data_IF_940716327860
#
_entry.id   IF_940716327860
#
_cell.length_a   1.000
_cell.length_b   1.000
_cell.length_c   1.000
_cell.angle_alpha   90.00
_cell.angle_beta   90.00
_cell.angle_gamma   90.00
#
_symmetry.space_group_name_H-M   'P 1'
#
loop_
_entity.id
_entity.type
_entity.pdbx_description
1 polymer ?
#
# COMPACT_ATOMS: atom_id res chain seq x y z
N UNK A 1 2.26 1.44 -15.87
CA UNK A 1 1.60 0.96 -16.80
C UNK A 1 1.59 -1.04 -16.34
N UNK A 2 0.63 -1.51 -16.20
CA UNK A 2 0.47 -3.20 -16.24
C UNK A 2 1.16 -3.86 -16.65
N UNK A 3 1.25 -3.14 -18.05
CA UNK A 3 2.46 -4.18 -18.99
C UNK A 3 3.88 -4.61 -18.91
N UNK A 4 4.26 -3.11 -18.25
CA UNK A 4 5.64 -2.96 -18.23
C UNK A 4 5.85 -3.79 -16.79
N UNK A 5 4.71 -3.60 -15.80
CA UNK A 5 5.16 -4.69 -14.44
C UNK A 5 4.67 -5.97 -14.61
N UNK A 6 3.51 -6.50 -15.64
CA UNK A 6 4.15 -8.00 -16.15
C UNK A 6 5.30 -8.39 -16.45
N UNK A 7 6.02 -7.34 -17.52
CA UNK A 7 7.48 -7.96 -17.92
C UNK A 7 8.58 -7.82 -16.74
N UNK A 8 8.36 -7.03 -16.34
CA UNK A 8 9.34 -6.90 -15.15
C UNK A 8 8.71 -8.73 -14.01
N UNK A 9 7.85 -8.91 -13.54
CA UNK A 9 7.40 -10.40 -13.25
C UNK A 9 7.82 -11.04 -13.96
N UNK A 10 7.81 -11.23 -14.70
CA UNK A 10 8.18 -12.32 -15.38
C UNK A 10 9.87 -12.47 -16.11
N UNK A 11 10.17 -11.13 -16.01
CA UNK A 11 11.87 -11.24 -15.45
C UNK A 11 12.37 -11.42 -14.12
N UNK A 12 11.48 -12.24 -13.09
CA UNK A 12 11.95 -12.14 -11.66
C UNK A 12 12.26 -11.32 -11.02
N UNK A 13 11.28 -10.41 -11.27
CA UNK A 13 10.97 -9.18 -10.12
C UNK A 13 10.27 -9.89 -8.95
N UNK A 14 11.30 -9.35 -7.65
CA UNK A 14 10.61 -9.92 -6.79
C UNK A 14 9.01 -8.72 -6.01
N UNK A 15 7.86 -9.50 -6.55
CA UNK A 15 6.70 -9.00 -6.09
C UNK A 15 6.42 -8.51 -4.68
N UNK A 16 7.78 -8.75 -3.53
CA UNK A 16 7.32 -8.30 -2.33
C UNK A 16 8.99 -6.99 -2.47
N UNK A 17 9.03 -6.82 -3.22
CA UNK A 17 10.52 -5.36 -3.09
C UNK A 17 9.91 -4.28 -2.81
N UNK A 18 10.71 -4.12 -1.79
CA UNK A 18 10.72 -2.49 -0.78
C UNK A 18 11.43 -1.42 -1.51
N UNK A 19 11.52 -0.31 -0.92
CA UNK A 19 11.87 0.63 -1.21
C UNK A 19 13.11 0.82 -0.36
N UNK A 20 14.76 1.27 -0.68
CA UNK A 20 15.32 0.85 0.13
C UNK A 20 16.30 2.53 0.71
N UNK A 21 15.50 3.40 0.09
CA UNK A 21 15.63 5.05 0.75
C UNK A 21 14.07 5.49 0.60
N UNK A 22 13.84 5.81 1.57
CA UNK A 22 12.66 7.64 1.44
C UNK A 22 12.92 8.47 0.19
N UNK A 23 11.97 8.42 -0.60
CA UNK A 23 11.37 9.12 -1.25
C UNK A 23 10.28 10.58 -0.95
N UNK A 24 11.17 12.12 -0.55
CA UNK A 24 10.13 12.58 0.50
C UNK A 24 8.87 13.51 -0.64
N UNK A 25 9.20 13.59 -2.05
CA UNK A 25 8.49 14.55 -2.99
C UNK A 25 7.24 13.33 -3.43
N UNK A 26 7.00 12.20 -3.17
CA UNK A 26 5.70 11.16 -3.00
C UNK A 26 5.34 10.74 -1.87
N UNK A 27 5.77 11.44 -0.58
CA UNK A 27 5.59 10.70 0.62
C UNK A 27 5.96 9.36 0.63
N UNK A 28 6.95 8.41 0.01
CA UNK A 28 6.63 6.98 0.21
C UNK A 28 8.37 6.62 1.05
N UNK A 29 7.89 6.50 2.45
CA UNK A 29 8.51 6.06 3.38
C UNK A 29 9.65 4.80 2.84
N UNK A 30 11.06 4.48 3.47
CA UNK A 30 11.57 3.60 3.97
C UNK A 30 11.06 2.31 3.83
N UNK A 31 11.54 1.09 2.82
CA UNK A 31 10.82 0.02 3.65
C UNK A 31 9.17 -0.36 2.98
N UNK A 32 8.85 0.35 1.51
CA UNK A 32 7.52 0.20 1.30
C UNK A 32 7.38 -0.33 0.30
N UNK A 33 6.55 -1.31 0.84
CA UNK A 33 6.32 -2.34 -0.51
C UNK A 33 6.33 -2.38 -2.12
N UNK A 34 6.32 -2.94 -2.95
CA UNK A 34 5.43 -1.90 -4.06
C UNK A 34 4.28 -2.07 -4.65
N UNK A 35 3.19 -3.70 -3.18
CA UNK A 35 1.87 -3.44 -3.31
C UNK A 35 1.32 -1.73 -2.83
N UNK A 36 1.85 -1.46 -1.78
CA UNK A 36 1.78 -0.07 -1.58
C UNK A 36 1.97 0.91 -1.95
N UNK A 37 2.78 0.90 -2.78
CA UNK A 37 3.38 2.18 -3.70
C UNK A 37 1.68 2.07 -4.98
N UNK A 38 1.90 1.08 -5.76
CA UNK A 38 0.63 1.06 -6.66
C UNK A 38 -0.88 1.19 -6.04
N UNK A 39 -1.30 1.09 -4.93
CA UNK A 39 -2.42 1.45 -3.94
C UNK A 39 -2.44 2.89 -4.01
N UNK A 40 -1.20 3.78 -3.21
CA UNK A 40 -1.23 5.28 -3.35
C UNK A 40 -1.16 5.86 -4.58
N UNK A 41 -1.12 5.28 -5.51
CA UNK A 41 -1.20 5.72 -7.03
C UNK A 41 -2.19 5.39 -7.33
N UNK A 42 -3.31 4.84 -6.94
CA UNK A 42 -4.79 4.28 -7.17
C UNK A 42 -4.56 3.48 -8.71
N UNK A 43 -3.71 2.55 -8.82
CA UNK A 43 -2.88 1.97 -10.35
C UNK A 43 -3.73 0.45 -9.32
N UNK A 44 -5.21 0.25 -9.51
CA UNK A 44 -5.83 -0.84 -9.10
C UNK A 44 -5.31 -2.00 -10.29
N UNK A 45 -4.97 -1.69 -11.11
CA UNK A 45 -4.48 -3.30 -11.94
C UNK A 45 -3.74 -3.64 -11.92
N UNK A 46 -2.83 -2.63 -11.45
CA UNK A 46 -1.08 -3.43 -10.68
C UNK A 46 -0.91 -3.47 -9.35
N UNK A 47 -1.98 -3.56 -8.69
CA UNK A 47 -2.10 -3.95 -7.10
C UNK A 47 -2.55 -5.25 -7.55
N UNK A 48 -3.79 -5.28 -8.53
CA UNK A 48 -4.11 -7.02 -8.43
C UNK A 48 -3.24 -7.84 -9.08
N UNK A 49 -2.58 -7.64 -10.28
CA UNK A 49 -1.52 -8.14 -10.69
C UNK A 49 -0.59 -8.89 -9.62
N UNK A 50 0.07 -7.79 -9.12
CA UNK A 50 1.28 -8.06 -8.16
C UNK A 50 0.26 -9.03 -6.81
N UNK A 51 -0.92 -8.88 -6.48
CA UNK A 51 -0.97 -9.58 -5.48
C UNK A 51 -1.75 -11.08 -6.29
N UNK A 52 -1.91 -11.40 -7.20
CA UNK A 52 -2.21 -12.55 -8.10
C UNK A 52 -0.68 -13.27 -8.75
N UNK A 53 0.41 -12.41 -8.14
CA UNK A 53 2.00 -12.63 -8.20
C UNK A 53 2.24 -12.93 -6.91
N UNK A 54 1.84 -13.07 -6.11
CA UNK A 54 2.09 -13.13 -4.70
C UNK A 54 2.58 -12.36 -3.71
N UNK A 55 2.34 -11.19 -4.29
CA UNK A 55 2.46 -10.24 -3.32
C UNK A 55 1.81 -9.75 -1.77
N UNK A 56 2.75 -9.84 -0.89
CA UNK A 56 2.43 -10.02 0.47
C UNK A 56 1.33 -8.85 1.04
N UNK A 57 -0.10 -9.52 1.45
CA UNK A 57 -1.41 -8.14 1.76
C UNK A 57 -1.19 -8.04 2.65
N UNK A 58 -0.70 -8.35 3.91
CA UNK A 58 -0.83 -8.25 5.13
C UNK A 58 0.55 -7.58 5.81
N UNK A 59 1.58 -7.02 5.00
CA UNK A 59 2.72 -6.20 4.90
C UNK A 59 2.69 -5.20 6.37
N UNK A 60 3.39 -5.38 7.74
CA UNK A 60 3.78 -4.49 8.48
C UNK A 60 5.20 -3.67 7.80
N UNK A 61 4.56 -2.88 7.53
CA UNK A 61 6.11 -2.03 7.79
C UNK A 61 6.05 -0.51 8.38
N UNK A 62 7.20 0.10 8.13
CA UNK A 62 7.11 0.92 9.51
C UNK A 62 6.16 2.57 9.74
N UNK A 63 5.87 2.47 8.28
CA UNK A 63 4.92 3.15 7.39
C UNK A 63 3.51 2.46 7.82
N UNK A 64 2.36 2.35 6.65
CA UNK A 64 1.10 1.89 6.88
C UNK A 64 1.12 0.36 5.84
N UNK A 65 0.40 -0.74 6.36
CA UNK A 65 -0.11 -2.34 5.95
C UNK A 65 -0.59 -1.37 4.30
N UNK A 66 -1.22 -2.07 3.23
CA UNK A 66 -1.65 -2.05 2.18
C UNK A 66 -3.06 -1.80 2.75
N UNK A 67 -3.70 -2.58 3.41
CA UNK A 67 -5.48 -2.21 3.73
C UNK A 67 -4.92 -0.72 4.04
N UNK A 68 -4.18 -0.47 5.03
CA UNK A 68 -4.30 1.12 5.69
C UNK A 68 -4.01 2.56 4.54
N UNK A 69 -3.26 2.04 3.60
CA UNK A 69 -2.82 3.27 2.37
C UNK A 69 -4.44 3.26 1.65
N UNK A 70 -5.11 1.57 0.92
CA UNK A 70 -6.15 2.02 1.32
C UNK A 70 -7.30 2.95 1.50
N UNK A 71 -6.93 2.49 2.53
CA UNK A 71 -8.21 3.70 3.32
C UNK A 71 -7.45 5.36 3.79
N UNK A 72 -6.40 5.18 3.54
CA UNK A 72 -5.92 6.40 3.81
C UNK A 72 -5.72 7.18 2.53
N UNK A 73 -5.79 6.57 1.26
CA UNK A 73 -6.00 7.65 0.29
C UNK A 73 -7.11 7.41 -0.42
N UNK A 74 -8.32 7.30 0.60
CA UNK A 74 -9.78 7.28 -0.21
C UNK A 74 -9.89 6.35 -1.57
N UNK A 75 -9.74 4.93 -1.28
CA UNK A 75 -9.26 4.37 -2.34
C UNK A 75 -10.49 2.77 -2.02
N UNK A 76 -11.65 3.59 -1.94
CA UNK A 76 -12.24 2.33 -1.63
C UNK A 76 -12.14 0.95 -2.73
N UNK A 77 -11.88 0.83 -3.99
CA UNK A 77 -11.82 -0.38 -4.90
C UNK A 77 -10.70 -0.92 -4.35
N UNK A 78 -9.60 -0.48 -3.79
CA UNK A 78 -8.60 -1.11 -3.32
C UNK A 78 -8.76 -1.67 -2.24
N UNK A 79 -9.65 -1.02 -1.41
CA UNK A 79 -9.74 -1.60 -0.13
C UNK A 79 -10.96 -3.18 -0.38
N UNK A 80 -12.06 -3.40 -1.20
CA UNK A 80 -13.11 -3.87 -1.53
C UNK A 80 -11.82 -5.08 -2.07
N UNK A 81 -10.56 -4.82 -3.33
CA UNK A 81 -9.74 -6.23 -3.69
C UNK A 81 -9.21 -6.24 -2.91
N UNK A 82 -8.38 -5.73 -2.04
CA UNK A 82 -7.53 -6.76 -1.00
C UNK A 82 -8.34 -7.15 0.07
N UNK A 83 -9.41 -6.73 0.34
CA UNK A 83 -10.46 -7.88 1.12
C UNK A 83 -10.84 -8.81 0.16
N UNK A 84 -11.29 -9.13 -1.03
CA UNK A 84 -11.59 -9.95 -2.05
C UNK A 84 -10.48 -11.01 -1.41
N UNK A 85 -8.89 -10.91 -1.81
CA UNK A 85 -7.99 -11.46 -1.48
C UNK A 85 -7.93 -12.15 0.15
N UNK A 86 -8.30 -11.93 0.81
CA UNK A 86 -8.28 -12.03 2.35
C UNK A 86 -7.29 -10.92 2.95
N UNK A 87 -7.04 -9.76 2.96
CA UNK A 87 -7.08 -8.95 3.64
C UNK A 87 -7.42 -9.22 5.26
N UNK A 88 -6.29 -9.03 6.02
CA UNK A 88 -6.35 -8.86 7.58
C UNK A 88 -7.36 -7.67 7.51
N UNK A 89 -8.29 -7.59 8.30
CA UNK A 89 -9.05 -6.25 8.32
C UNK A 89 -8.92 -6.32 9.90
N UNK A 90 -8.03 -7.24 10.66
CA UNK A 90 -7.68 -6.54 12.05
C UNK A 90 -6.03 -6.36 12.22
N UNK A 91 -5.78 -6.15 11.23
CA UNK A 91 -3.96 -5.48 11.16
C UNK A 91 -3.82 -4.60 11.85
N UNK A 92 -2.84 -4.22 13.11
CA UNK A 92 -2.77 -2.92 12.96
C UNK A 92 -1.00 -2.49 12.54
N UNK A 93 -0.83 -1.22 12.22
CA UNK A 93 0.10 -0.22 11.67
C UNK A 93 0.96 -0.68 13.11
N UNK A 94 2.37 0.15 12.92
CA UNK A 94 3.23 0.61 14.09
C UNK A 94 2.91 1.48 15.42
N UNK A 95 1.78 2.16 14.70
CA UNK A 95 0.61 3.23 16.16
C UNK A 95 -0.10 2.59 16.71
N UNK A 96 -0.14 1.24 16.36
CA UNK A 96 -1.59 0.36 16.68
C UNK A 96 -2.72 0.83 16.19
N UNK A 97 -2.91 1.45 15.34
CA UNK A 97 -4.49 1.78 14.23
C UNK A 97 -4.90 0.62 13.06
N UNK A 98 -5.97 0.95 13.17
CA UNK A 98 -6.57 -0.22 12.15
C UNK A 98 -6.70 1.03 10.92
N UNK A 99 -6.94 0.21 9.80
CA UNK A 99 -6.98 0.65 8.34
C UNK A 99 -8.32 1.83 8.37
N UNK A 100 -9.23 1.45 9.59
CA UNK A 100 -10.60 2.42 9.83
C UNK A 100 -9.98 3.93 10.48
N UNK A 101 -9.02 3.41 11.57
CA UNK A 101 -8.68 5.15 12.05
C UNK A 101 -7.87 5.74 11.01
N UNK A 102 -7.03 5.08 9.76
CA UNK A 102 -6.56 5.69 8.40
C UNK A 102 -7.76 6.52 7.91
N UNK A 103 -8.81 5.67 7.62
CA UNK A 103 -9.77 6.16 6.65
C UNK A 103 -10.78 7.50 7.35
N UNK A 104 -10.37 7.78 8.69
CA UNK A 104 -10.84 8.94 10.04
C UNK A 104 -9.75 9.72 9.51
N UNK A 105 -8.50 9.73 9.44
CA UNK A 105 -7.77 10.79 9.20
C UNK A 105 -7.79 11.31 7.88
N UNK A 106 -8.05 10.55 7.09
CA UNK A 106 -8.30 10.95 5.41
C UNK A 106 -8.85 12.18 5.57
N UNK A 107 -9.77 12.39 5.76
CA UNK A 107 -10.96 13.45 6.04
C UNK A 107 -10.50 15.00 6.78
N UNK A 108 -8.97 15.18 7.14
CA UNK A 108 -8.88 16.49 7.49
C UNK A 108 -7.67 16.74 6.81
N UNK A 109 -7.31 18.07 6.25
CA UNK A 109 -6.33 18.82 5.50
C UNK A 109 -5.36 18.78 6.70
N UNK A 110 -5.13 17.87 7.14
CA UNK A 110 -4.16 17.48 8.10
C UNK A 110 -3.10 16.88 7.31
N UNK A 111 -2.40 17.23 6.55
CA UNK A 111 -0.85 16.97 5.68
C UNK A 111 -0.02 15.52 7.08
N UNK A 112 0.45 15.30 6.87
CA UNK A 112 1.55 14.23 7.97
C UNK A 112 2.97 15.03 7.76
N UNK A 113 2.78 16.47 8.11
CA UNK A 113 3.77 17.77 8.24
C UNK A 113 3.30 17.81 9.66
N UNK A 114 2.77 17.11 10.60
CA UNK A 114 2.41 17.71 11.67
C UNK A 114 3.22 16.71 12.72
N UNK A 115 3.61 16.01 12.43
CA UNK A 115 5.11 15.28 13.12
C UNK A 115 6.47 14.99 12.95
N UNK A 116 6.97 16.29 12.93
CA UNK A 116 8.48 16.47 13.49
C UNK A 116 8.42 17.59 14.31
#
# INVERSE_FOLDING_TARGET
DPTMVEALLDARANPNDTTRKPRMDADIGKRTPVLCISIKFQNLKVAELLIRRRAAINVKNNFLPPLHFAAFTNNPEAVKTLCRHRADLGIKNSFGLSAWHSAAMSSSDTGWDALD
#
